data_IF_379583316908
#
_entry.id   IF_379583316908
#
_cell.length_a   1.000
_cell.length_b   1.000
_cell.length_c   1.000
_cell.angle_alpha   90.00
_cell.angle_beta   90.00
_cell.angle_gamma   90.00
#
_symmetry.space_group_name_H-M   'P 1'
#
loop_
_entity.id
_entity.type
_entity.pdbx_description
1 polymer ?
#
# COMPACT_ATOMS: atom_id res chain seq x y z
N UNK A 1 -22.99 3.70 -12.87
CA UNK A 1 -22.62 5.15 -13.68
C UNK A 1 -21.08 5.30 -13.81
N UNK A 2 -21.23 6.35 -14.38
CA UNK A 2 -20.25 6.91 -14.61
C UNK A 2 -18.87 6.80 -14.11
N UNK A 3 -19.03 7.02 -12.44
CA UNK A 3 -18.08 7.01 -11.42
C UNK A 3 -17.33 5.72 -10.94
N UNK A 4 -18.34 4.84 -11.43
CA UNK A 4 -18.10 3.72 -11.26
C UNK A 4 -17.06 2.84 -12.04
N UNK A 5 -17.00 3.40 -13.61
CA UNK A 5 -15.96 2.84 -14.31
C UNK A 5 -14.54 3.37 -14.00
N UNK A 6 -14.91 4.51 -13.64
CA UNK A 6 -13.21 5.50 -13.28
C UNK A 6 -12.50 4.46 -12.22
N UNK A 7 -13.40 4.23 -11.64
CA UNK A 7 -12.87 3.38 -10.05
C UNK A 7 -12.40 2.04 -10.50
N UNK A 8 -12.73 1.78 -11.68
CA UNK A 8 -11.90 0.16 -11.54
C UNK A 8 -11.03 0.23 -12.74
N UNK A 9 -10.41 1.51 -12.92
CA UNK A 9 -9.27 1.63 -14.35
C UNK A 9 -8.35 0.64 -13.19
N UNK A 10 -7.56 0.38 -14.06
CA UNK A 10 -6.33 -0.31 -13.37
C UNK A 10 -4.94 0.41 -13.01
N UNK A 11 -4.05 0.85 -12.27
CA UNK A 11 -3.16 1.90 -11.77
C UNK A 11 -1.62 1.70 -13.05
N UNK A 12 -1.87 0.33 -14.00
CA UNK A 12 -0.89 0.59 -14.83
C UNK A 12 -1.02 1.33 -16.25
N UNK A 13 -2.15 1.40 -16.21
CA UNK A 13 -2.77 2.61 -17.42
C UNK A 13 -1.99 4.21 -16.98
N UNK A 14 -2.23 4.58 -16.03
CA UNK A 14 -1.70 6.02 -15.34
C UNK A 14 -0.20 5.94 -15.76
N UNK A 15 0.78 5.00 -16.03
CA UNK A 15 1.89 4.76 -16.76
C UNK A 15 2.56 5.75 -17.83
N UNK A 16 1.37 6.11 -18.64
CA UNK A 16 1.93 7.02 -19.49
C UNK A 16 2.32 8.55 -18.92
N UNK A 17 1.61 7.92 -17.74
CA UNK A 17 1.64 9.84 -17.07
C UNK A 17 3.60 9.82 -16.66
N UNK A 18 4.36 8.49 -16.61
CA UNK A 18 5.54 9.05 -15.80
C UNK A 18 6.63 9.62 -16.73
N UNK A 19 6.72 10.45 -15.83
CA UNK A 19 8.44 11.34 -16.03
C UNK A 19 8.58 12.23 -15.13
N UNK A 20 9.70 12.68 -15.22
CA UNK A 20 10.00 13.59 -14.38
C UNK A 20 9.14 14.86 -13.26
N UNK A 21 9.21 15.37 -12.42
CA UNK A 21 8.40 16.44 -12.06
C UNK A 21 6.85 15.96 -11.67
N UNK A 22 6.63 14.20 -11.56
CA UNK A 22 5.38 14.40 -11.56
C UNK A 22 5.58 12.80 -10.00
N UNK A 23 4.58 13.55 -9.46
CA UNK A 23 4.10 12.11 -8.10
C UNK A 23 3.25 11.46 -8.08
N UNK A 24 3.82 9.94 -8.18
CA UNK A 24 1.84 9.03 -7.64
C UNK A 24 1.73 8.81 -6.52
N UNK A 25 0.27 9.10 -6.14
CA UNK A 25 -0.14 8.29 -5.49
C UNK A 25 -0.97 7.00 -4.89
N UNK A 26 -0.28 5.83 -4.24
CA UNK A 26 -1.29 4.65 -4.62
C UNK A 26 -2.01 4.56 -3.07
N UNK A 27 -2.97 4.99 -2.95
CA UNK A 27 -3.89 3.81 -1.83
C UNK A 27 -4.68 2.50 -2.14
N UNK A 28 -3.57 1.49 -2.42
CA UNK A 28 -4.63 0.42 -2.62
C UNK A 28 -5.21 -0.21 -2.11
N UNK A 29 -6.32 -1.33 -2.05
CA UNK A 29 -6.63 -2.10 -1.21
C UNK A 29 -5.85 -2.39 0.07
N UNK A 30 -5.51 -2.43 1.31
CA UNK A 30 -5.00 -3.16 2.50
C UNK A 30 -4.78 -4.17 1.81
N UNK A 31 -3.21 -4.58 2.44
CA UNK A 31 -3.26 -6.82 2.39
C UNK A 31 -4.10 -6.73 3.84
N UNK A 32 -4.86 -7.64 3.79
CA UNK A 32 -5.55 -7.85 5.37
C UNK A 32 -4.26 -8.55 6.06
N UNK A 33 -4.36 -8.22 7.37
CA UNK A 33 -3.39 -8.42 8.33
C UNK A 33 -4.25 -10.21 9.25
N UNK A 34 -5.17 -10.26 8.84
CA UNK A 34 -6.06 -11.78 9.54
C UNK A 34 -6.23 -12.30 8.68
N UNK A 35 -6.77 -13.68 8.89
CA UNK A 35 -7.40 -14.57 7.30
C UNK A 35 -8.71 -14.47 7.50
N UNK A 36 -9.56 -13.68 8.88
CA UNK A 36 -11.07 -13.30 9.05
C UNK A 36 -11.01 -12.24 7.68
N UNK A 37 -10.03 -11.17 7.58
CA UNK A 37 -9.80 -10.00 6.63
C UNK A 37 -9.70 -10.73 5.35
N UNK A 38 -8.51 -11.51 5.17
CA UNK A 38 -8.40 -12.01 4.02
C UNK A 38 -9.69 -12.38 3.06
N UNK A 39 -10.27 -13.21 4.00
CA UNK A 39 -11.59 -14.01 3.41
C UNK A 39 -12.42 -13.02 2.59
N UNK A 40 -12.71 -11.97 3.53
CA UNK A 40 -14.00 -11.09 3.43
C UNK A 40 -13.40 -9.46 2.07
N UNK A 41 -12.16 -9.27 2.75
CA UNK A 41 -11.75 -8.07 1.70
C UNK A 41 -11.25 -8.23 0.36
N UNK A 42 -9.88 -9.18 0.07
CA UNK A 42 -9.37 -9.65 -0.78
C UNK A 42 -9.87 -10.04 -1.86
N UNK A 43 -11.03 -11.28 -0.97
CA UNK A 43 -11.55 -11.70 -2.24
C UNK A 43 -12.24 -10.98 -2.93
N UNK A 44 -13.00 -10.30 -2.23
CA UNK A 44 -13.92 -8.99 -3.14
C UNK A 44 -13.33 -7.75 -3.49
N UNK A 45 -12.06 -7.14 -3.28
CA UNK A 45 -11.48 -6.19 -3.90
C UNK A 45 -10.81 -6.76 -4.59
N UNK A 46 -10.33 -7.99 -4.75
CA UNK A 46 -9.68 -8.31 -6.27
C UNK A 46 -8.19 -8.53 -6.18
N UNK A 47 -8.11 -7.72 -5.17
CA UNK A 47 -6.87 -7.15 -4.85
C UNK A 47 -5.64 -7.92 -3.71
N UNK A 48 -5.06 -9.28 -4.14
CA UNK A 48 -4.88 -10.57 -3.63
C UNK A 48 -2.80 -9.56 -3.84
N UNK A 49 -2.26 -10.88 -2.93
CA UNK A 49 -0.74 -10.46 -3.05
C UNK A 49 0.10 -10.05 -4.28
N UNK A 50 -0.20 -11.23 -5.31
CA UNK A 50 -0.11 -11.11 -6.62
C UNK A 50 -0.33 -9.65 -7.27
N UNK A 51 -1.41 -9.11 -7.33
CA UNK A 51 -1.51 -7.56 -7.27
C UNK A 51 -1.23 -6.54 -6.49
N UNK A 52 -0.63 -7.14 -5.41
CA UNK A 52 0.52 -5.92 -4.75
C UNK A 52 1.61 -6.23 -5.06
N UNK A 53 1.86 -7.31 -5.60
CA UNK A 53 3.55 -7.56 -6.22
C UNK A 53 3.69 -6.82 -7.90
N UNK A 54 2.48 -6.90 -8.17
CA UNK A 54 2.58 -6.42 -9.56
C UNK A 54 2.32 -4.91 -9.22
N UNK A 55 2.13 -4.01 -8.27
CA UNK A 55 1.98 -2.80 -7.81
C UNK A 55 3.56 -2.21 -7.59
N UNK A 56 4.14 -3.41 -6.59
CA UNK A 56 5.76 -3.01 -6.86
C UNK A 56 6.64 -3.08 -8.00
N UNK A 57 5.95 -3.81 -8.71
CA UNK A 57 6.56 -4.04 -10.24
C UNK A 57 6.54 -2.27 -10.97
N UNK A 58 5.12 -2.26 -10.70
CA UNK A 58 4.80 -0.66 -11.58
C UNK A 58 5.45 0.43 -10.59
N UNK A 59 5.93 0.33 -9.60
CA UNK A 59 6.51 1.68 -8.68
C UNK A 59 8.29 1.45 -9.05
N UNK A 60 9.04 0.46 -9.31
CA UNK A 60 9.85 0.53 -9.95
C UNK A 60 9.81 0.98 -11.65
N UNK A 61 9.39 0.14 -12.25
CA UNK A 61 9.01 0.74 -13.24
C UNK A 61 8.96 2.83 -13.32
N UNK A 62 7.91 2.85 -12.71
CA UNK A 62 7.66 5.00 -12.57
C UNK A 62 9.24 5.42 -12.22
N UNK A 63 9.82 4.79 -11.04
CA UNK A 63 10.90 4.82 -10.47
C UNK A 63 12.09 5.19 -11.55
N UNK A 64 12.44 4.21 -12.33
CA UNK A 64 13.16 4.80 -13.70
C UNK A 64 12.98 5.59 -14.53
N UNK A 65 12.28 6.10 -14.79
CA UNK A 65 11.27 7.47 -15.48
C UNK A 65 11.63 8.82 -14.74
N UNK A 66 12.13 8.41 -13.26
CA UNK A 66 12.44 9.51 -12.67
C UNK A 66 11.09 10.15 -12.04
N UNK A 67 10.06 9.41 -12.20
CA UNK A 67 8.89 9.75 -10.97
C UNK A 67 9.03 9.34 -9.92
N UNK A 68 8.16 10.13 -8.69
CA UNK A 68 8.47 9.74 -7.19
C UNK A 68 7.00 9.19 -7.09
N UNK A 69 7.12 8.25 -6.39
CA UNK A 69 6.10 7.60 -5.65
C UNK A 69 5.94 7.52 -4.18
N UNK A 70 4.62 7.55 -3.66
CA UNK A 70 4.12 7.23 -2.28
C UNK A 70 3.07 6.16 -2.17
N UNK A 71 3.37 4.92 -1.26
CA UNK A 71 2.19 4.01 -1.34
C UNK A 71 1.91 3.95 -0.16
N UNK A 72 0.94 3.60 0.43
CA UNK A 72 -0.07 3.13 2.06
C UNK A 72 -0.02 1.80 1.91
N UNK A 73 0.05 0.86 2.91
CA UNK A 73 -0.65 -0.25 2.92
C UNK A 73 -0.49 -0.55 4.79
N UNK A 74 -1.37 -1.61 5.22
CA UNK A 74 -0.95 -1.94 6.43
C UNK A 74 0.24 -2.65 6.59
N UNK A 75 0.39 -2.18 7.81
CA UNK A 75 1.90 -2.70 8.40
C UNK A 75 1.45 -4.45 8.89
N UNK A 76 2.14 -5.25 8.31
CA UNK A 76 1.65 -6.52 9.26
C UNK A 76 2.66 -6.50 10.51
N UNK A 77 3.41 -5.83 10.59
CA UNK A 77 3.98 -6.15 12.04
C UNK A 77 2.82 -5.91 13.19
N UNK A 78 2.26 -5.29 12.90
CA UNK A 78 0.98 -5.26 13.77
C UNK A 78 0.11 -6.84 14.75
N UNK A 79 0.66 -7.56 13.92
CA UNK A 79 -0.20 -9.08 14.30
C UNK A 79 0.93 -9.56 14.15
N UNK A 80 1.31 -9.84 13.45
CA UNK A 80 3.02 -10.86 12.92
C UNK A 80 4.29 -10.21 13.01
N UNK A 81 5.18 -10.19 14.39
CA UNK A 81 6.41 -9.57 14.12
C UNK A 81 7.40 -9.89 13.04
N UNK A 82 7.04 -11.58 12.79
CA UNK A 82 8.08 -11.99 11.45
C UNK A 82 7.63 -11.77 10.32
N UNK A 83 6.43 -11.15 10.13
CA UNK A 83 5.80 -10.98 8.96
C UNK A 83 6.37 -9.88 7.94
N UNK A 84 7.43 -10.23 7.10
CA UNK A 84 8.10 -9.24 6.15
C UNK A 84 7.59 -9.02 5.02
N UNK A 85 6.42 -9.53 4.70
CA UNK A 85 5.62 -9.55 3.40
C UNK A 85 6.69 -7.64 2.53
N UNK A 86 6.19 -6.90 2.95
CA UNK A 86 5.92 -5.65 2.36
C UNK A 86 7.97 -5.22 2.22
N UNK A 87 8.35 -5.34 3.66
CA UNK A 87 9.66 -4.95 4.13
C UNK A 87 10.79 -5.97 2.57
N UNK A 88 10.28 -7.10 2.52
CA UNK A 88 11.11 -7.19 1.15
C UNK A 88 10.68 -7.32 -0.16
N UNK A 89 8.85 -7.08 -0.32
CA UNK A 89 9.15 -6.33 -1.41
C UNK A 89 9.35 -5.23 -1.74
N UNK A 90 9.35 -4.42 -1.32
CA UNK A 90 9.95 -2.84 -1.12
C UNK A 90 11.41 -2.58 -1.12
N UNK A 91 12.10 -3.64 -0.23
CA UNK A 91 13.39 -3.56 -0.13
C UNK A 91 14.46 -2.64 -0.76
N UNK A 92 14.42 -1.92 -2.08
CA UNK A 92 14.63 -1.19 -2.47
C UNK A 92 14.39 0.31 -2.52
N UNK A 93 13.25 0.64 -1.87
CA UNK A 93 12.48 1.29 -1.32
C UNK A 93 12.35 1.68 -0.07
N UNK A 94 12.33 3.41 0.13
CA UNK A 94 12.10 3.43 1.70
C UNK A 94 10.73 2.98 2.14
N UNK A 95 10.85 2.49 3.31
CA UNK A 95 9.45 2.08 4.31
C UNK A 95 9.64 2.60 5.32
N UNK A 96 8.49 3.67 5.87
CA UNK A 96 8.57 4.21 7.01
C UNK A 96 7.33 3.80 7.35
N UNK A 97 7.06 3.56 8.65
CA UNK A 97 6.41 3.11 9.94
C UNK A 97 5.17 4.91 10.67
N UNK A 98 3.85 4.80 10.20
CA UNK A 98 3.39 5.83 10.49
C UNK A 98 2.35 5.30 11.66
N UNK A 99 2.08 5.94 12.73
CA UNK A 99 1.83 5.62 13.59
C UNK A 99 -0.23 6.33 13.32
N UNK A 100 -1.50 5.35 13.63
CA UNK A 100 -2.96 5.71 13.26
C UNK A 100 -3.35 5.22 14.33
N UNK A 101 -3.88 6.17 14.58
CA UNK A 101 -4.83 6.48 15.53
C UNK A 101 -6.07 5.20 15.13
N UNK A 102 -6.84 4.10 15.92
CA UNK A 102 -7.72 3.52 15.57
C UNK A 102 -9.02 3.49 16.82
N UNK A 103 -9.83 4.10 16.62
CA UNK A 103 -11.10 4.48 17.11
C UNK A 103 -12.20 3.19 17.02
N UNK A 104 -12.08 2.03 16.46
CA UNK A 104 -13.18 1.33 16.38
C UNK A 104 -13.38 0.42 17.54
N UNK A 105 -12.89 0.44 18.06
CA UNK A 105 -13.19 -0.43 19.34
C UNK A 105 -13.21 0.29 20.55
N UNK A 106 -15.09 0.56 21.03
CA UNK A 106 -15.41 0.86 22.39
C UNK A 106 -14.56 0.28 23.74
N UNK A 107 -14.42 -1.33 23.20
CA UNK A 107 -13.49 -1.92 24.56
C UNK A 107 -11.93 -1.21 24.80
N UNK A 108 -11.57 -0.93 25.65
CA UNK A 108 -10.38 -0.36 25.55
C UNK A 108 -8.91 -0.90 25.43
N UNK A 109 -8.64 -2.09 25.72
CA UNK A 109 -8.08 -3.13 25.20
C UNK A 109 -7.83 -3.35 24.11
N UNK A 110 -8.73 -3.14 23.07
CA UNK A 110 -8.50 -2.82 21.06
C UNK A 110 -8.49 -1.35 20.96
N UNK A 111 -7.42 -0.72 21.84
CA UNK A 111 -7.41 1.21 21.47
C UNK A 111 -5.80 0.96 21.33
N UNK A 112 -5.24 0.14 20.96
CA UNK A 112 -3.52 0.51 20.81
C UNK A 112 -2.95 1.33 19.13
N UNK A 113 -2.18 2.14 19.44
CA UNK A 113 -1.87 2.39 18.47
C UNK A 113 -1.59 1.33 17.79
N UNK A 114 -1.72 1.64 16.19
CA UNK A 114 -1.74 0.71 15.45
C UNK A 114 -0.49 1.19 14.29
N UNK A 115 0.20 1.11 13.60
CA UNK A 115 1.11 1.58 12.58
C UNK A 115 0.39 0.91 11.14
N UNK A 116 0.88 2.31 9.78
CA UNK A 116 0.58 1.89 8.60
C UNK A 116 2.03 2.54 7.79
N UNK A 117 2.06 1.24 6.63
CA UNK A 117 3.29 2.10 5.93
C UNK A 117 3.01 2.67 5.47
N UNK A 118 4.16 3.95 4.99
CA UNK A 118 4.28 4.68 3.83
C UNK A 118 5.62 3.89 3.15
N UNK A 119 5.19 3.92 1.36
CA UNK A 119 6.36 3.22 0.88
C UNK A 119 6.99 4.45 -0.35
N UNK A 120 8.14 4.91 0.05
CA UNK A 120 8.43 5.94 -1.18
C UNK A 120 9.86 5.90 -2.08
N UNK A 121 10.26 6.34 -2.95
CA UNK A 121 11.57 5.86 -3.81
C UNK A 121 11.96 7.63 -3.15
N UNK A 122 11.38 8.22 -2.56
CA UNK A 122 11.76 9.69 -2.05
C UNK A 122 13.32 9.71 -1.39
N UNK A 123 14.77 9.54 -1.24
CA UNK A 123 15.21 9.67 -0.35
C UNK A 123 15.46 10.30 0.62
N UNK A 124 15.34 10.15 2.14
CA UNK A 124 15.85 11.54 2.55
C UNK A 124 14.43 12.14 3.46
N UNK A 125 13.20 11.65 2.75
CA UNK A 125 11.83 13.02 2.51
C UNK A 125 11.63 12.92 4.06
N UNK A 126 12.18 11.98 4.84
CA UNK A 126 11.72 12.32 6.46
C UNK A 126 12.67 12.29 7.71
#
# INVERSE_FOLDING_TARGET
AASDVYKRQDFAQTGKYAHDNVLFYFDPPYRPLTDTSAFTSYAKEGFDDAEQIRLRDFCALIAKQKSLFVASNSDPLNVDNEDDFFDHLYKMFSIKRVSAARMINSKGNGRGAISEIMISNVANAY
#
